data_IF_279785700190
#
_entry.id   IF_279785700190
#
_cell.length_a   1.000
_cell.length_b   1.000
_cell.length_c   1.000
_cell.angle_alpha   90.00
_cell.angle_beta   90.00
_cell.angle_gamma   90.00
#
_symmetry.space_group_name_H-M   'P 1'
#
loop_
_entity.id
_entity.type
_entity.pdbx_description
1 polymer ?
#
# COMPACT_ATOMS: atom_id res chain seq x y z
N UNK A 1 21.09 17.50 3.10
CA UNK A 1 22.14 16.34 2.46
C UNK A 1 20.98 15.38 2.48
N UNK A 2 20.41 15.34 1.51
CA UNK A 2 19.41 14.23 1.15
C UNK A 2 19.61 12.85 1.80
N UNK A 3 18.32 12.25 2.39
CA UNK A 3 19.09 10.48 3.41
C UNK A 3 19.38 9.90 1.92
N UNK A 4 20.38 8.83 2.53
CA UNK A 4 20.73 7.61 1.89
C UNK A 4 19.70 6.65 1.14
N UNK A 5 19.28 6.29 0.19
CA UNK A 5 18.49 4.93 -0.02
C UNK A 5 18.50 3.33 1.18
N UNK A 6 19.78 3.52 1.54
CA UNK A 6 19.68 2.59 3.24
C UNK A 6 18.70 3.27 4.05
N UNK A 7 19.15 4.50 4.81
CA UNK A 7 18.40 5.02 5.75
C UNK A 7 16.81 5.36 5.47
N UNK A 8 16.62 5.28 4.03
CA UNK A 8 14.73 5.18 4.04
C UNK A 8 14.52 4.37 3.73
N UNK A 9 15.13 3.07 3.65
CA UNK A 9 14.69 1.76 3.94
C UNK A 9 14.81 1.33 5.59
N UNK A 10 15.31 1.57 6.13
CA UNK A 10 16.10 1.56 7.24
C UNK A 10 14.36 1.82 8.34
N UNK A 11 14.32 3.36 8.20
CA UNK A 11 13.38 3.81 8.10
C UNK A 11 12.09 3.68 7.93
N UNK A 12 11.74 3.41 7.03
CA UNK A 12 10.68 2.86 6.56
C UNK A 12 10.08 1.35 7.40
N UNK A 13 10.68 0.32 7.51
CA UNK A 13 10.82 -0.53 8.40
C UNK A 13 10.65 -0.57 9.85
N UNK A 14 11.83 0.11 10.27
CA UNK A 14 11.38 0.94 11.71
C UNK A 14 9.85 1.57 12.23
N UNK A 15 9.52 2.00 11.03
CA UNK A 15 8.13 2.66 10.95
C UNK A 15 7.09 1.63 11.03
N UNK A 16 7.44 0.82 10.30
CA UNK A 16 6.48 -0.44 10.05
C UNK A 16 6.48 -1.59 10.98
N UNK A 17 7.38 -1.73 11.38
CA UNK A 17 7.90 -2.74 12.99
C UNK A 17 6.99 -2.09 14.24
N UNK A 18 6.87 -0.90 14.10
CA UNK A 18 5.96 0.29 14.70
C UNK A 18 4.54 -0.35 15.17
N UNK A 19 4.31 -0.27 13.73
CA UNK A 19 2.59 0.02 13.08
C UNK A 19 2.31 -1.50 13.16
N UNK A 20 2.95 -2.48 13.26
CA UNK A 20 2.34 -4.16 13.12
C UNK A 20 2.66 -4.65 14.85
N UNK A 21 3.49 -4.28 15.73
CA UNK A 21 3.77 -4.27 17.13
C UNK A 21 2.75 -3.21 17.99
N UNK A 22 2.69 -2.46 17.72
CA UNK A 22 1.98 -1.08 18.76
C UNK A 22 0.17 -0.66 18.24
N UNK A 23 -0.24 -1.45 16.84
CA UNK A 23 -1.48 -1.16 16.51
C UNK A 23 -2.17 -2.03 16.03
N UNK A 24 -1.24 -3.05 14.74
CA UNK A 24 -2.12 -4.12 14.32
C UNK A 24 -2.28 -5.15 15.43
N UNK A 25 -0.87 -5.49 16.22
CA UNK A 25 -0.99 -6.84 17.08
C UNK A 25 -1.28 -6.40 18.70
N UNK A 26 -1.54 -5.26 18.69
CA UNK A 26 -1.83 -4.82 20.60
C UNK A 26 -3.04 -4.60 20.23
N UNK A 27 -3.82 -4.13 19.30
CA UNK A 27 -5.04 -3.79 19.49
C UNK A 27 -6.05 -4.97 18.74
N UNK A 28 -5.03 -6.45 17.99
CA UNK A 28 -6.05 -7.58 17.97
C UNK A 28 -6.29 -7.19 16.45
N UNK A 29 -6.28 -6.20 15.70
CA UNK A 29 -6.93 -5.76 14.36
C UNK A 29 -6.46 -6.93 13.38
N UNK A 30 -5.44 -7.63 13.31
CA UNK A 30 -5.51 -8.62 12.58
C UNK A 30 -4.89 -9.63 13.25
N UNK A 31 -5.72 -10.77 13.18
CA UNK A 31 -5.38 -12.02 14.31
C UNK A 31 -4.41 -13.36 13.88
N UNK A 32 -3.71 -12.70 12.74
CA UNK A 32 -2.76 -13.73 11.78
C UNK A 32 -1.41 -12.72 12.10
N UNK A 33 -1.37 -11.70 11.90
CA UNK A 33 -0.03 -10.81 12.07
C UNK A 33 0.98 -11.06 12.70
N UNK A 34 0.86 -11.38 13.96
CA UNK A 34 2.10 -11.68 14.67
C UNK A 34 2.03 -13.23 14.44
N UNK A 35 1.27 -14.24 14.33
CA UNK A 35 1.66 -15.29 13.69
C UNK A 35 2.96 -15.63 12.48
N UNK A 36 2.55 -15.15 11.43
CA UNK A 36 2.90 -14.68 9.86
C UNK A 36 4.09 -14.13 10.30
N UNK A 37 4.62 -12.65 11.00
CA UNK A 37 5.58 -12.27 11.58
C UNK A 37 6.61 -13.23 12.10
N UNK A 38 6.19 -13.95 13.63
CA UNK A 38 6.96 -15.06 14.41
C UNK A 38 7.22 -16.16 13.26
N UNK A 39 6.40 -16.82 12.73
CA UNK A 39 6.80 -17.87 11.89
C UNK A 39 7.82 -17.71 10.22
N UNK A 40 7.78 -16.42 10.25
CA UNK A 40 8.46 -15.92 8.79
C UNK A 40 7.39 -15.89 7.43
N UNK A 41 6.43 -15.69 7.95
CA UNK A 41 5.33 -15.81 6.75
C UNK A 41 5.13 -14.76 6.03
N UNK A 42 5.64 -13.41 6.89
CA UNK A 42 5.77 -12.42 6.54
C UNK A 42 6.39 -11.93 5.58
N UNK A 43 6.11 -11.10 4.40
CA UNK A 43 7.55 -10.78 3.31
C UNK A 43 6.82 -9.13 3.78
N UNK A 44 8.12 -7.91 3.74
CA UNK A 44 8.07 -6.86 3.41
C UNK A 44 9.12 -6.26 2.74
N UNK A 45 8.72 -5.65 1.47
CA UNK A 45 9.49 -5.05 0.29
C UNK A 45 9.18 -3.80 0.67
N UNK A 46 10.57 -2.67 0.61
CA UNK A 46 10.46 -1.54 0.73
C UNK A 46 10.91 -1.06 -0.95
N UNK A 47 9.60 -0.36 -1.88
CA UNK A 47 9.98 0.40 -3.25
C UNK A 47 10.20 1.72 -2.64
N UNK A 48 11.73 2.45 -3.48
CA UNK A 48 11.44 3.72 -3.71
C UNK A 48 11.46 4.12 -4.78
N UNK A 49 10.58 3.56 -5.63
CA UNK A 49 10.04 4.15 -6.64
C UNK A 49 9.31 5.48 -6.60
N UNK A 50 9.70 6.71 -7.26
CA UNK A 50 8.86 7.73 -7.45
C UNK A 50 7.16 7.07 -8.37
N UNK A 51 7.74 6.34 -9.19
CA UNK A 51 6.69 6.44 -10.29
C UNK A 51 5.72 5.08 -10.22
N UNK A 52 4.37 5.57 -10.39
CA UNK A 52 3.54 4.40 -10.40
C UNK A 52 3.70 3.31 -11.32
N UNK A 53 4.15 2.40 -11.46
CA UNK A 53 4.46 1.78 -12.40
C UNK A 53 3.56 0.56 -11.57
N UNK A 54 2.54 0.37 -12.44
CA UNK A 54 1.62 -0.69 -12.03
C UNK A 54 1.95 -2.24 -12.67
N UNK A 55 2.41 -2.31 -13.77
CA UNK A 55 2.90 -3.60 -14.43
C UNK A 55 4.63 -3.94 -13.70
N UNK A 56 5.16 -3.17 -13.19
CA UNK A 56 6.10 -3.74 -12.22
C UNK A 56 5.96 -4.09 -10.69
N UNK A 57 5.02 -3.41 -10.22
CA UNK A 57 4.28 -3.94 -9.27
C UNK A 57 3.55 -5.51 -8.98
N UNK A 58 2.58 -5.31 -10.59
CA UNK A 58 2.15 -6.55 -10.57
C UNK A 58 3.06 -7.83 -10.79
N UNK A 59 4.29 -7.63 -11.45
CA UNK A 59 5.09 -8.39 -12.00
C UNK A 59 5.58 -8.90 -10.62
N UNK A 60 6.16 -7.89 -9.52
CA UNK A 60 6.70 -8.18 -7.98
C UNK A 60 5.49 -9.30 -7.32
N UNK A 61 4.73 -8.93 -7.42
CA UNK A 61 3.32 -9.98 -6.79
C UNK A 61 3.07 -11.13 -7.04
N UNK A 62 3.38 -11.27 -8.82
CA UNK A 62 3.72 -12.64 -9.59
C UNK A 62 4.70 -13.31 -8.62
N UNK A 63 6.10 -12.66 -8.66
CA UNK A 63 7.20 -13.60 -8.05
C UNK A 63 6.83 -13.86 -7.04
N UNK A 64 6.27 -13.21 -5.62
CA UNK A 64 6.05 -13.50 -4.77
C UNK A 64 4.57 -14.81 -4.43
N UNK A 65 4.21 -15.03 -5.42
CA UNK A 65 3.49 -16.59 -5.68
C UNK A 65 4.01 -17.51 -5.80
N UNK A 66 5.71 -17.75 -6.04
CA UNK A 66 6.36 -18.55 -5.87
C UNK A 66 7.07 -18.96 -4.45
N UNK A 67 6.80 -17.95 -3.95
CA UNK A 67 7.76 -18.19 -2.59
C UNK A 67 6.05 -18.83 -1.20
N UNK A 68 5.77 -19.85 -1.29
CA UNK A 68 4.07 -20.64 -1.02
C UNK A 68 4.20 -20.62 0.31
N UNK A 69 5.31 -20.20 1.45
CA UNK A 69 5.51 -19.96 2.81
C UNK A 69 4.73 -18.85 2.91
N UNK A 70 4.88 -17.83 2.21
CA UNK A 70 4.65 -16.30 2.36
C UNK A 70 3.06 -15.75 2.84
N UNK A 71 2.43 -15.88 3.44
CA UNK A 71 1.14 -15.75 3.82
C UNK A 71 0.75 -14.08 3.90
N UNK A 72 1.42 -12.76 3.67
CA UNK A 72 1.01 -11.73 4.05
C UNK A 72 2.42 -10.96 3.78
N UNK A 73 2.48 -9.96 2.03
CA UNK A 73 3.51 -9.33 1.52
C UNK A 73 2.64 -8.33 1.92
N UNK A 74 3.78 -7.38 2.74
CA UNK A 74 3.59 -5.46 2.25
C UNK A 74 4.85 -5.11 1.69
N UNK A 75 4.00 -4.41 0.64
CA UNK A 75 5.11 -3.39 -0.36
C UNK A 75 4.70 -2.01 0.56
N UNK A 76 6.33 -1.55 0.54
CA UNK A 76 5.90 -0.22 1.33
C UNK A 76 6.17 0.54 0.47
N UNK A 77 6.12 1.88 0.27
CA UNK A 77 6.58 3.14 -0.66
C UNK A 77 6.56 4.67 -0.09
N UNK A 78 7.59 4.52 1.14
CA UNK A 78 7.79 5.75 1.44
C UNK A 78 8.13 7.11 1.40
N UNK A 79 8.78 6.69 -0.26
CA UNK A 79 8.61 8.14 -0.84
C UNK A 79 7.45 8.31 -2.04
N UNK A 80 6.54 7.79 -2.12
CA UNK A 80 5.59 7.78 -2.90
C UNK A 80 4.54 8.96 -2.30
N UNK A 81 4.55 10.10 -3.26
CA UNK A 81 3.81 11.58 -2.77
C UNK A 81 2.60 11.09 -3.76
N UNK A 82 1.19 10.57 -3.16
CA UNK A 82 -0.21 10.57 -3.77
C UNK A 82 -1.11 10.77 -3.00
N UNK A 83 -2.01 11.04 -2.54
CA UNK A 83 -3.23 10.90 -1.76
C UNK A 83 -4.01 9.81 -1.87
N UNK A 84 -4.91 9.70 -0.71
CA UNK A 84 -5.43 8.05 -0.43
C UNK A 84 -6.18 7.75 -1.89
N UNK A 85 -7.33 8.84 -2.40
CA UNK A 85 -7.95 8.62 -3.42
C UNK A 85 -6.90 8.20 -4.89
N UNK A 86 -5.90 8.97 -4.77
CA UNK A 86 -5.16 8.55 -6.10
C UNK A 86 -4.42 7.15 -6.26
N UNK A 87 -3.98 7.01 -4.59
CA UNK A 87 -3.25 5.35 -4.37
C UNK A 87 -4.46 4.30 -4.42
N UNK A 88 -5.45 4.30 -4.06
CA UNK A 88 -6.68 3.70 -4.21
C UNK A 88 -6.57 3.63 -6.11
N UNK A 89 -6.97 4.70 -6.84
CA UNK A 89 -6.78 4.19 -8.31
C UNK A 89 -5.30 3.68 -8.46
N UNK A 90 -4.35 4.19 -7.93
CA UNK A 90 -2.95 3.25 -8.67
C UNK A 90 -3.33 1.78 -8.42
N UNK A 91 -3.87 1.30 -7.51
CA UNK A 91 -4.00 -0.39 -6.72
C UNK A 91 -5.26 -1.13 -7.45
N UNK A 92 -6.08 -0.37 -8.36
CA UNK A 92 -6.79 -0.82 -9.42
C UNK A 92 -6.28 -1.31 -10.34
N UNK A 93 -5.48 -0.41 -10.99
CA UNK A 93 -4.36 -0.60 -11.96
C UNK A 93 -3.30 -1.87 -12.07
N UNK A 94 -2.56 -1.72 -10.82
CA UNK A 94 -1.80 -2.74 -10.23
C UNK A 94 -3.12 -4.18 -10.10
N UNK A 95 -4.02 -4.18 -9.60
CA UNK A 95 -4.91 -5.41 -10.11
C UNK A 95 -5.16 -5.70 -11.32
N UNK A 96 -5.60 -4.78 -12.41
CA UNK A 96 -5.84 -5.34 -13.15
C UNK A 96 -4.50 -5.66 -14.06
N UNK A 97 -3.37 -5.31 -13.57
CA UNK A 97 -2.11 -5.58 -14.39
C UNK A 97 -1.94 -6.89 -13.81
N UNK A 98 -2.21 -7.55 -12.82
CA UNK A 98 -1.91 -8.39 -11.83
C UNK A 98 -2.46 -9.65 -12.64
N UNK A 99 -4.04 -9.58 -12.99
CA UNK A 99 -5.08 -10.28 -13.18
C UNK A 99 -4.29 -10.59 -15.00
N UNK A 100 -4.09 -9.57 -15.55
CA UNK A 100 -4.06 -9.88 -17.00
C UNK A 100 -3.18 -11.03 -17.05
N UNK A 101 -3.70 -11.84 -18.61
CA UNK A 101 -2.58 -13.06 -19.21
C UNK A 101 -3.24 -13.92 -17.95
N UNK A 102 -4.09 -14.20 -17.09
CA UNK A 102 -3.98 -15.53 -16.20
C UNK A 102 -5.46 -16.46 -16.63
N UNK A 103 -4.68 -17.75 -16.84
CA UNK A 103 -5.58 -18.14 -17.02
C UNK A 103 -6.90 -19.13 -15.54
N UNK A 104 -6.34 -18.77 -14.12
CA UNK A 104 -6.77 -18.80 -13.16
C UNK A 104 -6.92 -17.91 -11.90
N UNK A 105 -7.49 -18.27 -10.82
CA UNK A 105 -7.65 -17.49 -9.52
C UNK A 105 -6.52 -16.28 -9.42
N UNK A 106 -6.33 -15.76 -8.88
CA UNK A 106 -5.45 -14.81 -8.54
C UNK A 106 -5.04 -15.82 -6.61
N UNK A 107 -3.64 -15.38 -6.72
CA UNK A 107 -3.22 -16.00 -5.29
C UNK A 107 -3.08 -15.11 -4.16
N UNK A 108 -3.50 -13.50 -4.70
CA UNK A 108 -3.09 -12.88 -3.43
C UNK A 108 -4.55 -11.82 -3.42
N UNK A 109 -4.94 -11.46 -2.73
CA UNK A 109 -5.49 -10.33 -2.61
C UNK A 109 -4.90 -9.11 -2.45
N UNK A 110 -5.15 -8.65 -3.33
CA UNK A 110 -4.32 -7.11 -3.30
C UNK A 110 -5.48 -5.91 -2.44
N UNK A 111 -4.82 -5.28 -1.51
CA UNK A 111 -5.54 -4.17 -0.64
C UNK A 111 -4.68 -2.89 -0.50
N UNK A 112 -5.01 -2.02 -0.61
CA UNK A 112 -4.59 -0.50 -0.18
C UNK A 112 -4.51 -0.15 1.42
N UNK A 113 -4.07 0.37 1.60
CA UNK A 113 -3.25 1.33 3.03
C UNK A 113 -2.93 2.52 3.10
N UNK A 114 -2.95 3.72 3.36
CA UNK A 114 -2.26 4.67 3.27
C UNK A 114 -2.27 5.50 4.17
N UNK A 115 -1.81 6.64 4.98
CA UNK A 115 -1.73 7.37 6.06
C UNK A 115 -2.46 8.44 6.13
N UNK A 116 -3.24 8.95 4.95
CA UNK A 116 -4.27 9.84 4.87
C UNK A 116 -5.90 8.90 5.08
N UNK A 117 -5.92 8.06 5.30
CA UNK A 117 -7.27 7.13 4.77
C UNK A 117 -8.16 7.97 6.10
N UNK A 118 -9.02 8.25 5.99
CA UNK A 118 -9.96 8.97 7.39
C UNK A 118 -10.63 7.67 8.91
N UNK A 119 -10.11 8.74 9.46
CA UNK A 119 -10.03 8.15 11.16
C UNK A 119 -12.09 8.11 11.52
N UNK A 120 -12.48 8.02 10.65
CA UNK A 120 -14.02 7.67 11.42
C UNK A 120 -14.79 6.39 11.72
N UNK A 121 -14.82 6.55 13.13
CA UNK A 121 -15.82 5.03 14.03
C UNK A 121 -17.09 5.13 13.79
N UNK A 122 -17.94 5.89 13.07
CA UNK A 122 -19.19 5.91 12.84
C UNK A 122 -20.50 4.45 12.54
N UNK A 123 -19.73 3.76 11.48
CA UNK A 123 -20.03 2.52 11.85
C UNK A 123 -18.90 1.13 11.44
N UNK A 124 -19.04 0.12 11.70
CA UNK A 124 -18.16 -1.09 10.96
C UNK A 124 -17.72 -1.23 9.68
N UNK A 125 -18.03 -0.56 8.55
CA UNK A 125 -17.77 -0.16 7.01
C UNK A 125 -16.85 1.37 6.68
N UNK A 126 -17.53 2.22 7.64
CA UNK A 126 -16.47 2.76 7.36
C UNK A 126 -15.13 2.94 8.79
N UNK A 127 -15.21 2.47 9.54
CA UNK A 127 -13.99 2.20 10.93
C UNK A 127 -13.32 1.28 9.58
N UNK A 128 -13.42 0.18 8.88
CA UNK A 128 -12.62 -0.60 7.95
C UNK A 128 -11.40 0.74 7.11
N UNK A 129 -11.83 1.82 6.98
CA UNK A 129 -11.04 2.83 6.22
C UNK A 129 -9.60 3.27 7.14
N UNK A 130 -10.23 3.42 8.94
CA UNK A 130 -9.26 3.75 9.48
C UNK A 130 -8.16 2.56 9.87
N UNK A 131 -8.83 1.45 9.85
CA UNK A 131 -8.20 0.26 9.87
C UNK A 131 -7.15 0.02 9.00
N UNK A 132 -7.18 1.23 7.89
CA UNK A 132 -6.13 0.44 6.93
C UNK A 132 -5.21 1.55 6.83
N UNK A 133 -5.42 2.44 7.89
CA UNK A 133 -4.53 3.49 8.01
C UNK A 133 -2.85 2.81 8.19
N UNK A 134 -1.67 2.91 7.55
CA UNK A 134 -0.72 2.63 7.93
C UNK A 134 0.22 3.99 7.64
N UNK A 135 1.53 4.06 8.34
CA UNK A 135 2.55 5.10 8.07
C UNK A 135 3.20 5.53 6.81
N UNK A 136 2.98 4.57 5.72
CA UNK A 136 3.57 5.38 4.58
C UNK A 136 2.27 4.08 3.72
N UNK A 137 2.30 4.94 2.78
CA UNK A 137 1.20 4.05 1.42
C UNK A 137 2.08 2.54 1.29
N UNK A 138 1.01 1.78 1.57
CA UNK A 138 1.40 0.39 1.59
C UNK A 138 0.28 -0.64 0.49
N UNK A 139 0.89 -1.79 -0.13
CA UNK A 139 0.11 -2.51 -0.75
C UNK A 139 -0.04 -3.88 0.19
N UNK A 140 -0.88 -4.29 0.97
CA UNK A 140 -1.04 -5.78 1.64
C UNK A 140 -1.65 -6.65 0.65
N UNK A 141 -0.52 -7.83 0.27
CA UNK A 141 -0.89 -9.14 -0.15
C UNK A 141 -1.77 -9.83 0.85
N UNK A 142 -2.74 -10.68 0.79
CA UNK A 142 -3.37 -11.53 1.67
C UNK A 142 -3.46 -13.25 0.55
N UNK A 143 -2.56 -13.80 1.46
CA UNK A 143 -3.13 -15.25 0.37
C UNK A 143 -3.79 -16.23 0.18
N UNK A 144 -4.67 -16.26 -0.72
CA UNK A 144 -6.11 -16.32 -1.15
C UNK A 144 -6.58 -17.72 -0.04
N UNK A 145 -5.61 -18.70 -0.32
CA UNK A 145 -5.96 -20.10 0.79
C UNK A 145 -5.73 -19.37 2.16
N UNK A 146 -5.38 -18.44 2.76
CA UNK A 146 -5.62 -18.39 3.60
C UNK A 146 -7.07 -17.64 3.91
N UNK A 147 -7.30 -16.91 3.73
CA UNK A 147 -8.42 -16.20 3.63
C UNK A 147 -9.29 -17.04 3.46
N UNK A 148 -9.55 -18.67 2.52
CA UNK A 148 -10.42 -19.56 2.88
C UNK A 148 -10.11 -20.14 3.80
N UNK A 149 -9.17 -20.72 4.57
CA UNK A 149 -9.00 -21.11 5.63
C UNK A 149 -9.79 -20.23 6.80
N UNK A 150 -9.65 -19.09 6.84
CA UNK A 150 -10.68 -18.45 7.72
C UNK A 150 -11.94 -18.43 7.35
N UNK A 151 -12.43 -18.48 6.52
CA UNK A 151 -13.99 -18.71 5.72
C UNK A 151 -14.08 -19.78 6.41
N UNK A 152 -13.73 -21.20 6.38
CA UNK A 152 -13.81 -22.34 6.45
C UNK A 152 -14.26 -22.53 8.10
N UNK A 153 -13.24 -21.68 9.28
CA UNK A 153 -13.13 -21.56 10.28
C UNK A 153 -14.41 -21.15 11.01
N UNK A 154 -15.03 -19.56 9.94
CA UNK A 154 -15.52 -19.22 10.50
C UNK A 154 -16.87 -19.54 10.19
N UNK A 155 -18.21 -19.34 11.51
CA UNK A 155 -19.44 -19.72 11.45
C UNK A 155 -20.59 -18.77 10.59
N UNK A 156 -20.12 -17.95 10.11
CA UNK A 156 -20.40 -16.96 9.29
C UNK A 156 -19.88 -17.02 7.89
N UNK A 157 -20.67 -17.24 7.02
CA UNK A 157 -20.36 -17.16 5.55
C UNK A 157 -20.26 -15.89 4.64
N UNK A 158 -20.99 -15.07 5.58
CA UNK A 158 -21.11 -13.97 5.10
C UNK A 158 -19.78 -12.47 5.79
N UNK A 159 -19.12 -13.12 6.78
CA UNK A 159 -18.73 -12.28 7.80
C UNK A 159 -17.20 -11.94 7.88
N UNK A 160 -16.87 -12.39 7.39
CA UNK A 160 -14.97 -12.69 7.57
C UNK A 160 -14.56 -10.73 7.39
N UNK A 161 -14.80 -10.06 6.26
CA UNK A 161 -14.97 -8.90 6.19
C UNK A 161 -15.55 -8.03 7.63
N UNK A 162 -16.90 -8.78 7.60
CA UNK A 162 -17.88 -7.69 8.70
C UNK A 162 -17.34 -7.81 9.96
N UNK A 163 -17.15 -9.44 10.16
CA UNK A 163 -16.01 -9.59 11.55
C UNK A 163 -15.14 -8.88 11.80
N UNK A 164 -14.16 -9.18 10.65
CA UNK A 164 -12.55 -8.07 11.19
C UNK A 164 -13.14 -6.62 11.66
N UNK A 165 -14.44 -6.18 10.74
CA UNK A 165 -14.23 -4.89 10.68
C UNK A 165 -15.13 -4.42 12.16
N UNK A 166 -15.88 -5.16 12.30
CA UNK A 166 -16.40 -4.93 13.71
C UNK A 166 -15.61 -5.32 15.15
N UNK A 167 -14.70 -6.24 14.80
CA UNK A 167 -13.89 -6.66 15.57
C UNK A 167 -13.20 -5.16 15.78
N UNK A 168 -11.84 -4.90 15.10
CA UNK A 168 -11.52 -4.06 14.78
C UNK A 168 -12.11 -2.88 15.36
N UNK A 169 -13.17 -2.20 14.74
CA UNK A 169 -13.90 -0.87 15.70
C UNK A 169 -14.60 -1.21 16.86
N UNK A 170 -14.74 -2.66 17.79
CA UNK A 170 -14.55 -2.51 18.92
C UNK A 170 -13.12 -2.08 19.32
N UNK A 171 -12.18 -2.65 18.75
CA UNK A 171 -11.16 -2.55 19.47
C UNK A 171 -10.40 -0.81 19.43
N UNK A 172 -10.73 -0.47 18.18
CA UNK A 172 -10.33 1.42 18.39
C UNK A 172 -11.19 2.07 19.55
N UNK A 173 -12.50 1.36 19.55
CA UNK A 173 -13.27 2.40 20.47
C UNK A 173 -13.16 1.89 21.89
N UNK A 174 -12.52 0.59 22.43
CA UNK A 174 -11.71 0.11 23.91
C UNK A 174 -10.42 1.31 23.54
N UNK A 175 -10.35 1.24 22.87
CA UNK A 175 -8.38 1.87 23.42
C UNK A 175 -8.68 3.55 22.80
N UNK A 176 -9.76 4.09 22.87
CA UNK A 176 -9.93 5.59 22.48
C UNK A 176 -9.79 5.73 21.05
N UNK A 177 -9.95 6.40 19.89
CA UNK A 177 -10.46 6.82 18.89
C UNK A 177 -8.59 7.85 18.77
N UNK A 178 -9.23 8.92 19.94
CA UNK A 178 -8.55 9.65 19.76
C UNK A 178 -6.88 9.33 19.94
N UNK A 179 -6.66 8.52 20.83
CA UNK A 179 -5.46 7.89 20.82
C UNK A 179 -4.75 7.15 20.17
N UNK A 180 -5.57 6.01 19.75
CA UNK A 180 -4.99 5.21 18.38
C UNK A 180 -4.51 5.83 16.92
N UNK A 181 -5.32 7.78 17.10
CA UNK A 181 -5.33 8.39 16.00
C UNK A 181 -3.56 8.86 16.18
N UNK A 182 -3.69 9.73 17.18
CA UNK A 182 -2.02 10.48 18.03
C UNK A 182 -0.87 9.35 17.55
N UNK A 183 -1.51 7.68 17.82
CA UNK A 183 -0.38 6.81 17.89
C UNK A 183 0.15 6.57 16.25
N UNK A 184 -0.58 6.34 15.52
CA UNK A 184 -0.58 6.44 14.08
C UNK A 184 -0.08 7.88 13.25
N UNK A 185 -0.74 8.24 13.92
CA UNK A 185 0.26 9.75 13.43
C UNK A 185 1.82 9.78 13.67
N UNK A 186 2.03 9.48 14.78
CA UNK A 186 3.19 9.63 15.36
C UNK A 186 4.63 8.58 14.73
N UNK A 187 3.75 7.76 13.92
CA UNK A 187 4.50 6.59 13.26
C UNK A 187 4.51 7.25 12.04
N UNK A 188 4.54 8.88 11.69
CA UNK A 188 3.95 8.99 10.08
C UNK A 188 5.93 9.39 9.95
N UNK A 189 6.37 9.53 8.40
CA UNK A 189 7.43 10.18 8.10
C UNK A 189 7.66 11.55 8.95
N UNK A 190 8.67 11.93 9.35
CA UNK A 190 9.38 13.21 10.21
C UNK A 190 8.87 14.26 8.77
N UNK A 191 8.62 15.26 8.53
CA UNK A 191 8.64 16.62 7.89
C UNK A 191 9.75 16.85 6.89
N UNK A 192 10.82 16.59 7.89
CA UNK A 192 11.88 16.67 7.16
C UNK A 192 12.13 15.76 5.77
N UNK A 193 11.45 14.18 6.40
CA UNK A 193 12.08 13.36 5.40
C UNK A 193 11.10 13.43 4.13
N UNK A 194 9.77 13.91 4.37
CA UNK A 194 8.90 14.19 3.64
C UNK A 194 8.87 15.44 2.57
N UNK A 195 9.44 16.35 3.16
CA UNK A 195 10.13 17.18 2.09
C UNK A 195 11.34 16.93 1.51
N UNK A 196 12.25 16.68 1.91
CA UNK A 196 13.41 15.87 1.15
C UNK A 196 13.08 14.82 0.02
N UNK A 197 11.89 14.41 -0.17
CA UNK A 197 11.32 13.89 -1.27
C UNK A 197 10.89 14.36 -2.23
N UNK A 198 9.98 15.55 -1.85
CA UNK A 198 9.18 16.06 -2.91
C UNK A 198 10.51 17.49 -3.11
N UNK A 199 11.67 17.52 -2.83
CA UNK A 199 12.44 18.33 -4.01
C UNK A 199 13.38 17.44 -4.74
N UNK A 200 13.42 16.13 -4.70
CA UNK A 200 13.83 15.45 -5.55
C UNK A 200 12.88 15.01 -6.82
N UNK A 201 11.75 14.98 -6.33
CA UNK A 201 10.30 14.71 -7.88
C UNK A 201 10.64 15.83 -8.49
N UNK A 202 10.82 17.24 -8.34
CA UNK A 202 10.73 18.23 -8.93
C UNK A 202 12.11 18.88 -9.90
N UNK A 203 13.13 18.15 -9.53
CA UNK A 203 14.32 18.18 -10.38
C UNK A 203 14.20 17.47 -11.49
N UNK A 204 13.16 16.11 -11.57
CA UNK A 204 13.58 15.21 -13.28
C UNK A 204 12.06 15.67 -13.91
N UNK A 205 11.90 17.08 -14.22
CA UNK A 205 11.30 17.64 -15.54
C UNK A 205 12.08 17.02 -17.08
N UNK A 206 11.71 16.62 -17.56
CA UNK A 206 11.85 16.57 -18.61
C UNK A 206 12.13 18.30 -19.65
N UNK A 207 13.16 18.55 -19.75
CA UNK A 207 13.63 19.97 -20.95
C UNK A 207 12.77 19.61 -22.35
N UNK A 208 11.58 20.87 -22.58
CA UNK A 208 11.15 20.47 -23.57
C UNK A 208 11.81 20.71 -24.86
N UNK A 209 11.28 19.51 -26.04
CA UNK A 209 12.22 19.28 -27.04
C UNK A 209 12.03 20.49 -27.74
N UNK A 210 12.81 21.55 -28.12
CA UNK A 210 12.89 22.52 -29.33
C UNK A 210 12.32 21.77 -30.51
N UNK A 211 10.92 22.25 -30.92
CA UNK A 211 10.28 22.06 -32.63
C UNK A 211 11.13 22.64 -33.28
N UNK A 212 12.12 22.76 -33.97
CA UNK A 212 12.49 23.54 -35.03
C UNK A 212 11.37 23.26 -36.42
N UNK A 213 11.29 24.21 -36.58
CA UNK A 213 10.24 24.61 -37.73
C UNK A 213 10.82 24.45 -39.27
N UNK A 214 10.95 23.55 -39.83
CA UNK A 214 11.16 23.50 -41.45
C UNK A 214 10.58 23.86 -42.40
N UNK A 215 10.77 25.12 -43.01
CA UNK A 215 9.87 25.41 -44.04
C UNK A 215 9.61 25.10 -45.22
N UNK A 216 8.30 25.33 -45.48
CA UNK A 216 7.87 24.43 -46.45
C UNK A 216 7.99 24.97 -48.24
N UNK A 217 8.36 24.19 -49.34
CA UNK A 217 9.03 24.48 -50.78
C UNK A 217 7.78 24.83 -51.39
N UNK A 218 7.60 26.20 -51.26
CA UNK A 218 7.10 26.53 -52.95
C UNK A 218 7.18 26.30 -54.02
N UNK A 219 5.46 25.81 -54.95
CA UNK A 219 5.94 25.39 -56.15
C UNK A 219 4.73 24.87 -57.08
N UNK A 220 4.47 25.90 -57.92
CA UNK A 220 2.59 25.58 -58.62
C UNK A 220 3.46 25.95 -59.97
N UNK A 221 3.04 25.40 -61.35
CA UNK A 221 1.84 25.45 -61.13
C UNK A 221 1.19 24.19 -62.72
N UNK A 222 0.13 24.30 -62.89
CA UNK A 222 -0.69 23.58 -63.96
C UNK A 222 0.34 23.77 -65.62
N UNK A 223 -0.41 22.67 -65.98
CA UNK A 223 -1.58 22.98 -66.91
C UNK A 223 -2.95 21.58 -66.61
#
# INVERSE_FOLDING_TARGET
MLPSEESVVSSALERNDRYLLEFIEALHICPYARTCRETGQLRRIVRLDLAMDAASVAAQIKALESEAEIEIGLLLFPQLQIDAPGFERYIRDVRAAYERGRTGPTQFFVVAFHPELPMRVDNPDVAVRFLRRSPDPTIQLVRSSAIDRVRKASRDPHGLSGFIAEAGLRAILAAGPERVASLLHSMRPAATEAAAVATTATSSSPTPATTGTSPAPSGRPSP
#
